data_IF_264529547618
#
_entry.id   IF_264529547618
#
_cell.length_a   1.000
_cell.length_b   1.000
_cell.length_c   1.000
_cell.angle_alpha   90.00
_cell.angle_beta   90.00
_cell.angle_gamma   90.00
#
_symmetry.space_group_name_H-M   'P 1'
#
loop_
_entity.id
_entity.type
_entity.pdbx_description
1 polymer ?
#
# COMPACT_ATOMS: atom_id res chain seq x y z
N UNK A 1 -7.62 -27.41 -28.12
CA UNK A 1 -6.85 -26.07 -28.47
C UNK A 1 -5.53 -26.63 -29.00
N UNK A 2 -5.33 -26.10 -30.59
CA UNK A 2 -4.01 -26.84 -31.39
C UNK A 2 -2.93 -25.28 -31.12
N UNK A 3 -1.73 -25.86 -31.47
CA UNK A 3 -0.87 -24.28 -31.62
C UNK A 3 -1.27 -22.98 -33.09
N UNK A 4 -1.77 -23.48 -33.75
CA UNK A 4 -2.38 -22.82 -34.84
C UNK A 4 -3.63 -22.24 -34.50
N UNK A 5 -4.43 -22.61 -34.13
CA UNK A 5 -5.79 -22.04 -32.88
C UNK A 5 -5.51 -20.98 -32.75
N UNK A 6 -3.77 -21.00 -31.61
CA UNK A 6 -3.79 -20.34 -30.82
C UNK A 6 -3.45 -18.98 -31.88
N UNK A 7 -2.62 -19.17 -32.57
CA UNK A 7 -2.03 -18.00 -33.33
C UNK A 7 -3.00 -17.00 -34.56
N UNK A 8 -3.73 -18.55 -34.51
CA UNK A 8 -4.78 -17.44 -35.34
C UNK A 8 -5.73 -16.28 -34.64
N UNK A 9 -5.77 -16.87 -33.73
CA UNK A 9 -6.72 -15.79 -32.33
C UNK A 9 -5.71 -14.86 -31.67
N UNK A 10 -4.64 -14.96 -32.10
CA UNK A 10 -3.44 -14.40 -31.06
C UNK A 10 -2.11 -14.00 -32.25
N UNK A 11 -1.79 -13.18 -32.60
CA UNK A 11 -1.11 -13.36 -34.10
C UNK A 11 -0.03 -12.88 -33.56
N UNK A 12 -0.01 -12.06 -32.96
CA UNK A 12 1.32 -11.48 -31.84
C UNK A 12 1.50 -12.13 -30.68
N UNK A 13 1.71 -13.51 -30.53
CA UNK A 13 1.83 -13.92 -29.36
C UNK A 13 3.07 -14.71 -29.79
N UNK A 14 4.24 -14.47 -28.74
CA UNK A 14 5.44 -15.47 -29.15
C UNK A 14 5.28 -16.74 -28.89
N UNK A 15 6.13 -17.90 -29.08
CA UNK A 15 6.22 -19.09 -29.38
C UNK A 15 6.52 -19.71 -27.63
N UNK A 16 6.87 -19.08 -27.06
CA UNK A 16 6.69 -18.87 -25.65
C UNK A 16 5.46 -18.85 -24.83
N UNK A 17 4.83 -17.59 -25.64
CA UNK A 17 3.55 -17.33 -24.43
C UNK A 17 2.05 -18.62 -25.24
N UNK A 18 2.71 -18.73 -26.45
CA UNK A 18 1.64 -20.15 -27.13
C UNK A 18 2.08 -21.49 -26.78
N UNK A 19 2.99 -21.29 -26.34
CA UNK A 19 3.33 -22.87 -25.29
C UNK A 19 2.94 -22.48 -24.15
N UNK A 20 3.06 -21.93 -23.04
CA UNK A 20 2.68 -21.26 -22.34
C UNK A 20 1.29 -21.56 -21.85
N UNK A 21 0.09 -20.93 -22.93
CA UNK A 21 -0.94 -21.27 -22.71
C UNK A 21 -1.28 -22.80 -23.21
N UNK A 22 -1.07 -23.47 -24.29
CA UNK A 22 -1.33 -24.76 -24.63
C UNK A 22 -0.77 -25.57 -23.64
N UNK A 23 0.61 -25.28 -22.50
CA UNK A 23 0.75 -25.88 -21.50
C UNK A 23 -0.68 -25.88 -20.17
N UNK A 24 -0.75 -24.47 -20.09
CA UNK A 24 -1.72 -24.11 -19.39
C UNK A 24 -2.94 -25.20 -19.06
N UNK A 25 -3.45 -24.51 -20.79
CA UNK A 25 -4.49 -25.89 -20.96
C UNK A 25 -4.44 -27.18 -20.91
N UNK A 26 -3.24 -27.61 -21.09
CA UNK A 26 -2.74 -29.51 -21.31
C UNK A 26 -2.81 -29.52 -19.62
N UNK A 27 -2.39 -28.71 -18.47
CA UNK A 27 -2.46 -28.68 -17.30
C UNK A 27 -4.17 -28.95 -16.81
N UNK A 28 -4.95 -28.22 -17.24
CA UNK A 28 -5.84 -27.93 -16.64
C UNK A 28 -6.58 -29.15 -17.29
N UNK A 29 -6.80 -29.73 -18.51
CA UNK A 29 -7.60 -30.73 -18.94
C UNK A 29 -6.88 -32.32 -18.47
N UNK A 30 -5.62 -32.09 -18.13
CA UNK A 30 -4.96 -33.31 -16.79
C UNK A 30 -5.71 -33.11 -15.63
N UNK A 31 -5.89 -32.14 -15.19
CA UNK A 31 -6.60 -31.43 -13.81
C UNK A 31 -7.95 -32.30 -13.94
N UNK A 32 -8.73 -31.59 -14.81
CA UNK A 32 -10.05 -31.93 -15.00
C UNK A 32 -10.47 -34.04 -15.57
N UNK A 33 -9.14 -34.29 -15.89
CA UNK A 33 -9.18 -35.69 -16.48
C UNK A 33 -8.90 -36.46 -14.23
N UNK A 34 -8.09 -35.98 -13.73
CA UNK A 34 -8.28 -36.50 -12.72
C UNK A 34 -9.37 -36.26 -11.74
N UNK A 35 -10.37 -35.52 -12.14
CA UNK A 35 -11.88 -34.97 -11.92
C UNK A 35 -12.56 -35.94 -12.36
N UNK A 36 -12.21 -37.22 -13.03
CA UNK A 36 -13.12 -37.91 -13.54
C UNK A 36 -14.63 -37.69 -14.12
N UNK A 37 -14.90 -36.53 -14.51
CA UNK A 37 -15.89 -35.92 -15.10
C UNK A 37 -16.23 -36.77 -16.62
N UNK A 38 -16.86 -37.91 -16.67
CA UNK A 38 -17.28 -38.30 -17.68
C UNK A 38 -17.30 -37.62 -19.07
N UNK A 39 -16.34 -37.95 -19.80
CA UNK A 39 -16.82 -37.14 -21.27
C UNK A 39 -17.90 -37.07 -22.14
N UNK A 40 -18.67 -38.35 -21.58
CA UNK A 40 -20.16 -37.89 -22.67
C UNK A 40 -21.12 -37.51 -21.46
N UNK A 41 -20.97 -37.15 -20.14
CA UNK A 41 -21.60 -36.08 -19.38
C UNK A 41 -21.76 -35.13 -19.47
N UNK A 42 -20.42 -34.66 -19.60
CA UNK A 42 -20.01 -33.16 -20.06
C UNK A 42 -20.09 -32.95 -21.37
N UNK A 43 -20.80 -33.45 -22.31
CA UNK A 43 -20.95 -33.59 -24.29
C UNK A 43 -22.38 -32.96 -23.35
N UNK A 44 -23.18 -33.75 -22.83
CA UNK A 44 -24.69 -33.91 -22.72
C UNK A 44 -25.43 -32.82 -22.24
N UNK A 45 -24.57 -32.09 -21.01
CA UNK A 45 -24.66 -31.07 -20.18
C UNK A 45 -24.49 -29.68 -21.43
N UNK A 46 -23.35 -29.87 -21.95
CA UNK A 46 -23.10 -28.67 -23.35
C UNK A 46 -24.14 -28.57 -23.83
N UNK A 47 -24.45 -29.71 -24.63
CA UNK A 47 -25.72 -29.98 -25.31
C UNK A 47 -26.97 -29.87 -24.66
N UNK A 48 -27.48 -29.94 -23.50
CA UNK A 48 -28.85 -29.64 -22.73
C UNK A 48 -28.36 -27.85 -22.02
N UNK A 49 -27.32 -27.21 -22.26
CA UNK A 49 -27.39 -25.87 -21.77
C UNK A 49 -27.37 -24.84 -23.45
N UNK A 50 -26.71 -25.63 -24.11
CA UNK A 50 -26.78 -24.99 -25.49
C UNK A 50 -28.28 -24.82 -26.17
N UNK A 51 -29.05 -26.00 -25.64
CA UNK A 51 -30.64 -26.40 -25.97
C UNK A 51 -31.47 -25.29 -25.28
N UNK A 52 -30.85 -24.70 -24.10
CA UNK A 52 -31.51 -24.24 -22.92
C UNK A 52 -31.21 -23.02 -23.16
N UNK A 53 -30.54 -22.28 -23.52
CA UNK A 53 -30.32 -21.19 -23.94
C UNK A 53 -30.64 -20.85 -25.21
N UNK A 54 -31.19 -21.65 -26.21
CA UNK A 54 -31.53 -21.47 -27.57
C UNK A 54 -33.08 -21.62 -27.24
N UNK A 55 -33.85 -22.43 -26.67
CA UNK A 55 -35.01 -22.09 -25.67
C UNK A 55 -35.33 -20.83 -25.11
N UNK A 56 -34.41 -19.84 -24.07
CA UNK A 56 -34.44 -19.04 -23.70
C UNK A 56 -34.68 -17.74 -24.38
N UNK A 57 -33.30 -18.16 -25.28
CA UNK A 57 -33.09 -17.18 -26.95
C UNK A 57 -34.45 -17.41 -27.73
N UNK A 58 -35.46 -18.51 -27.64
CA UNK A 58 -36.56 -18.83 -29.08
C UNK A 58 -37.64 -18.06 -28.37
N UNK A 59 -37.94 -18.05 -26.87
CA UNK A 59 -38.43 -17.22 -25.73
C UNK A 59 -38.97 -15.80 -26.10
N UNK A 60 -37.83 -15.04 -25.73
CA UNK A 60 -37.65 -13.23 -25.81
C UNK A 60 -38.08 -12.97 -27.20
N UNK A 61 -38.73 -11.97 -27.10
CA UNK A 61 -38.97 -10.85 -28.14
C UNK A 61 -37.73 -10.41 -28.87
N UNK A 62 -37.81 -10.21 -29.75
CA UNK A 62 -36.49 -9.02 -30.35
C UNK A 62 -36.16 -8.02 -29.71
N UNK A 63 -36.94 -7.65 -28.55
CA UNK A 63 -37.31 -6.49 -27.87
C UNK A 63 -36.31 -6.99 -26.45
N UNK A 64 -37.28 -7.70 -26.10
CA UNK A 64 -36.44 -8.44 -24.79
C UNK A 64 -34.46 -9.08 -25.08
N UNK A 65 -34.23 -9.33 -26.25
CA UNK A 65 -32.91 -9.91 -26.54
C UNK A 65 -32.35 -8.63 -26.49
N UNK A 66 -32.53 -7.21 -26.78
CA UNK A 66 -31.72 -6.00 -26.89
C UNK A 66 -32.03 -5.85 -25.22
N UNK A 67 -33.19 -5.93 -24.72
CA UNK A 67 -32.83 -5.32 -23.38
C UNK A 67 -32.06 -6.49 -22.64
N UNK A 68 -31.77 -7.46 -22.84
CA UNK A 68 -31.06 -8.42 -21.82
C UNK A 68 -29.43 -8.34 -22.02
N UNK A 69 -29.42 -8.06 -23.39
CA UNK A 69 -27.87 -7.64 -24.39
C UNK A 69 -27.40 -5.80 -23.62
N UNK A 70 -28.64 -5.08 -23.32
CA UNK A 70 -28.13 -3.80 -22.62
C UNK A 70 -27.71 -3.94 -21.33
N UNK A 71 -28.80 -4.85 -21.17
CA UNK A 71 -28.51 -5.68 -19.22
C UNK A 71 -27.06 -5.52 -19.03
N UNK A 72 -26.59 -6.57 -20.02
CA UNK A 72 -25.51 -7.93 -19.40
C UNK A 72 -24.28 -6.74 -20.32
N UNK A 73 -24.46 -5.69 -20.75
CA UNK A 73 -23.52 -4.55 -20.99
C UNK A 73 -23.62 -3.92 -20.10
N UNK A 74 -24.26 -2.89 -19.41
CA UNK A 74 -24.16 -2.43 -18.00
C UNK A 74 -23.99 -2.67 -16.74
N UNK A 75 -24.10 -4.37 -16.67
CA UNK A 75 -23.75 -5.00 -15.67
C UNK A 75 -22.24 -5.21 -16.19
N UNK A 76 -21.39 -5.44 -17.00
CA UNK A 76 -20.20 -5.91 -17.62
C UNK A 76 -19.53 -3.99 -17.28
N UNK A 77 -20.18 -3.71 -17.79
CA UNK A 77 -19.63 -2.15 -17.74
C UNK A 77 -19.33 -1.82 -16.02
N UNK A 78 -20.01 -1.87 -15.47
CA UNK A 78 -20.36 -1.67 -13.91
C UNK A 78 -19.39 -2.47 -13.04
N UNK A 79 -18.81 -4.13 -13.65
CA UNK A 79 -18.14 -4.54 -13.23
C UNK A 79 -16.97 -4.31 -13.67
N UNK A 80 -16.70 -3.92 -14.50
CA UNK A 80 -15.29 -3.30 -15.24
C UNK A 80 -14.93 -2.27 -14.37
N UNK A 81 -15.39 -1.15 -14.39
CA UNK A 81 -15.73 0.38 -13.19
C UNK A 81 -14.76 -0.29 -12.12
N UNK A 82 -15.90 -0.99 -10.85
CA UNK A 82 -15.54 -1.65 -9.56
C UNK A 82 -14.14 -1.95 -9.46
N UNK A 83 -13.53 -2.80 -10.92
CA UNK A 83 -12.22 -3.81 -11.18
C UNK A 83 -10.93 -2.76 -11.26
N UNK A 84 -11.21 -1.73 -12.02
CA UNK A 84 -10.36 -0.61 -12.06
C UNK A 84 -10.49 0.03 -10.96
N UNK A 85 -11.57 0.62 -10.61
CA UNK A 85 -11.91 1.50 -9.29
C UNK A 85 -10.61 0.64 -7.95
N UNK A 86 -10.52 -0.46 -7.91
CA UNK A 86 -10.32 -1.42 -7.37
C UNK A 86 -8.86 -1.17 -7.06
N UNK A 87 -8.32 -1.72 -8.61
CA UNK A 87 -7.09 -1.43 -8.10
C UNK A 87 -6.10 0.25 -8.31
N UNK A 88 -7.02 1.05 -8.51
CA UNK A 88 -6.59 2.71 -8.02
C UNK A 88 -6.66 2.46 -6.71
N UNK A 89 -7.28 1.79 -5.97
CA UNK A 89 -7.42 2.25 -4.85
C UNK A 89 -6.62 1.38 -3.83
N UNK A 90 -6.38 0.22 -4.52
CA UNK A 90 -4.88 -0.88 -4.09
C UNK A 90 -3.94 -0.41 -4.04
N UNK A 91 -3.38 0.14 -5.45
CA UNK A 91 -2.02 1.52 -5.54
C UNK A 91 -2.18 2.71 -4.18
N UNK A 92 -3.11 3.19 -4.12
CA UNK A 92 -3.40 4.09 -2.79
C UNK A 92 -2.61 3.64 -1.54
N UNK A 93 -3.56 2.34 -1.35
CA UNK A 93 -3.23 2.06 0.16
C UNK A 93 -2.33 1.55 0.38
N UNK A 94 -1.36 0.68 -0.95
CA UNK A 94 -0.07 0.27 -1.11
C UNK A 94 1.18 1.52 -1.00
N UNK A 95 0.89 2.25 -1.42
CA UNK A 95 1.62 3.98 -1.32
C UNK A 95 1.20 4.38 -0.03
N UNK A 96 0.56 3.93 0.55
CA UNK A 96 0.45 4.48 1.75
C UNK A 96 1.34 3.73 2.98
N UNK A 97 1.35 2.67 2.79
CA UNK A 97 2.34 1.47 3.36
C UNK A 97 1.26 0.26 3.87
N UNK A 98 0.56 0.16 3.38
CA UNK A 98 -0.43 -1.09 4.18
C UNK A 98 -0.47 -1.89 2.80
N UNK A 99 -0.30 -3.21 3.96
CA UNK A 99 -0.07 -4.33 2.51
C UNK A 99 -1.98 -5.00 2.83
N UNK A 100 -1.56 -6.27 1.58
CA UNK A 100 -2.93 -6.47 1.26
C UNK A 100 -3.54 -7.35 2.33
N UNK A 101 -3.26 -7.94 3.24
CA UNK A 101 -3.76 -8.21 4.61
C UNK A 101 -4.83 -7.23 5.37
N UNK A 102 -3.75 -6.30 5.56
CA UNK A 102 -4.40 -4.65 6.09
C UNK A 102 -5.57 -3.89 5.35
N UNK A 103 -5.59 -4.26 4.47
CA UNK A 103 -6.82 -3.81 3.22
C UNK A 103 -7.42 -4.36 3.39
N UNK A 104 -7.79 -6.00 2.68
CA UNK A 104 -8.71 -6.82 1.95
C UNK A 104 -9.93 -6.77 3.00
N UNK A 105 -10.01 -6.34 4.39
CA UNK A 105 -11.30 -6.37 5.02
C UNK A 105 -11.96 -4.98 4.43
N UNK A 106 -11.56 -3.79 3.92
CA UNK A 106 -11.92 -2.43 3.92
C UNK A 106 -11.97 -2.13 2.14
N UNK A 107 -11.69 -2.64 1.28
CA UNK A 107 -11.05 -2.76 0.23
C UNK A 107 -12.65 -2.54 -0.48
N UNK A 108 -13.51 -3.25 -0.33
CA UNK A 108 -14.95 -3.77 -0.50
C UNK A 108 -16.13 -2.41 -0.41
N UNK A 109 -15.60 -2.01 0.83
CA UNK A 109 -16.66 -1.16 1.34
C UNK A 109 -15.99 0.26 0.82
N UNK A 110 -14.80 0.41 0.17
CA UNK A 110 -14.34 1.71 -0.36
C UNK A 110 -14.27 1.49 -1.92
N UNK A 111 -14.60 0.85 -2.50
CA UNK A 111 -14.66 0.83 -3.70
C UNK A 111 -16.54 0.96 -4.35
N UNK A 112 -16.46 1.63 -5.66
CA UNK A 112 -17.50 1.99 -5.83
C UNK A 112 -17.77 2.12 -7.64
N UNK A 113 -18.94 2.34 -8.27
CA UNK A 113 -18.60 2.31 -9.56
C UNK A 113 -17.58 4.19 -9.32
N UNK A 114 -17.88 4.45 -8.82
CA UNK A 114 -17.67 6.07 -8.74
C UNK A 114 -15.82 6.35 -8.59
N UNK A 115 -15.29 6.09 -9.78
CA UNK A 115 -14.13 6.18 -9.26
C UNK A 115 -13.18 7.30 -8.55
N UNK A 116 -13.66 8.67 -8.68
CA UNK A 116 -13.16 9.70 -8.02
C UNK A 116 -13.86 9.73 -6.49
N UNK A 117 -15.15 9.12 -6.16
CA UNK A 117 -15.50 8.85 -4.66
C UNK A 117 -14.42 7.54 -3.74
N UNK A 118 -14.13 7.07 -4.67
CA UNK A 118 -13.37 5.51 -4.49
C UNK A 118 -11.98 5.88 -4.62
N UNK A 119 -11.44 7.07 -4.83
CA UNK A 119 -9.77 7.61 -4.78
C UNK A 119 -9.92 8.53 -3.50
N UNK A 120 -10.90 9.15 -3.55
CA UNK A 120 -11.20 10.13 -2.40
C UNK A 120 -11.09 9.85 -1.08
N UNK A 121 -11.96 8.54 -0.88
CA UNK A 121 -12.32 7.84 0.47
C UNK A 121 -10.80 7.18 0.81
N UNK A 122 -9.92 6.50 -0.47
CA UNK A 122 -8.63 5.69 0.09
C UNK A 122 -7.24 6.63 0.52
N UNK A 123 -7.70 7.95 -0.77
CA UNK A 123 -6.54 8.91 -0.34
C UNK A 123 -6.69 9.47 1.14
N UNK A 124 -8.30 9.48 1.59
CA UNK A 124 -8.52 10.24 2.94
C UNK A 124 -7.84 9.33 4.07
N UNK A 125 -8.22 8.11 3.73
CA UNK A 125 -7.65 7.27 5.02
C UNK A 125 -6.30 6.92 5.12
N UNK A 126 -5.57 6.59 4.03
CA UNK A 126 -4.20 7.04 3.70
C UNK A 126 -3.70 8.35 4.32
N UNK A 127 -4.15 9.45 4.19
CA UNK A 127 -3.77 10.51 4.91
C UNK A 127 -3.92 10.50 6.49
N UNK A 128 -5.11 9.96 6.86
CA UNK A 128 -5.10 9.88 8.38
C UNK A 128 -4.27 8.77 8.78
N UNK A 129 -3.82 7.73 8.32
CA UNK A 129 -2.69 6.59 8.72
C UNK A 129 -1.49 7.26 8.62
N UNK A 130 -1.11 7.95 7.52
CA UNK A 130 0.13 8.67 8.25
C UNK A 130 0.02 9.98 8.91
N UNK A 131 -0.74 10.49 9.55
CA UNK A 131 -1.20 11.79 10.19
C UNK A 131 -0.79 10.88 11.30
N UNK A 132 -1.73 9.82 12.01
CA UNK A 132 -1.74 9.11 13.14
C UNK A 132 -0.02 8.14 13.59
N UNK A 133 0.76 7.93 12.60
CA UNK A 133 2.13 7.30 12.32
C UNK A 133 3.05 8.48 12.82
N UNK A 134 3.07 9.69 12.28
CA UNK A 134 3.51 11.00 12.17
C UNK A 134 3.51 11.54 13.91
N UNK A 135 2.48 11.22 14.47
CA UNK A 135 1.94 12.02 16.27
C UNK A 135 2.42 10.47 16.78
N UNK A 136 2.04 9.49 16.40
CA UNK A 136 2.87 8.01 17.48
C UNK A 136 4.44 8.20 17.21
N UNK A 137 4.95 8.31 16.05
CA UNK A 137 6.19 8.66 16.02
C UNK A 137 6.90 9.72 16.64
N UNK A 138 6.41 10.81 16.74
CA UNK A 138 6.83 12.25 18.05
C UNK A 138 6.41 11.61 19.28
N UNK A 139 5.92 11.35 19.67
CA UNK A 139 5.07 10.44 20.81
C UNK A 139 6.00 9.61 21.47
N UNK A 140 6.77 8.83 20.80
CA UNK A 140 7.87 8.05 20.74
C UNK A 140 8.86 8.30 20.85
N UNK A 141 9.21 8.93 19.96
CA UNK A 141 10.60 10.07 19.98
C UNK A 141 10.42 10.83 21.40
N UNK A 142 9.76 11.73 21.45
CA UNK A 142 9.78 12.34 22.98
C UNK A 142 9.81 11.34 24.21
N UNK A 143 9.30 10.32 24.46
CA UNK A 143 9.25 9.28 25.26
C UNK A 143 10.52 8.61 25.47
N UNK A 144 11.27 8.33 24.45
CA UNK A 144 12.85 7.90 24.06
C UNK A 144 13.64 9.01 24.42
N UNK A 145 13.25 10.36 24.00
CA UNK A 145 14.02 11.36 25.02
C UNK A 145 14.16 11.52 26.03
N UNK A 146 13.16 11.76 26.61
CA UNK A 146 12.42 11.54 27.84
C UNK A 146 13.14 10.30 28.98
N UNK A 147 13.00 9.31 28.57
CA UNK A 147 13.40 8.32 28.97
C UNK A 147 14.95 7.82 29.08
N UNK A 148 15.42 8.39 28.02
CA UNK A 148 16.95 8.54 28.25
C UNK A 148 17.62 9.23 28.85
N UNK A 149 18.02 8.85 30.22
CA UNK A 149 18.58 9.86 31.43
C UNK A 149 20.24 10.36 30.62
N UNK A 150 20.06 11.29 30.24
CA UNK A 150 21.30 12.18 29.83
C UNK A 150 22.33 11.27 30.49
N UNK A 151 23.60 10.83 29.85
CA UNK A 151 24.82 9.56 30.53
C UNK A 151 25.62 11.30 31.24
N UNK A 152 25.04 11.48 32.32
CA UNK A 152 25.35 12.44 33.54
C UNK A 152 24.52 13.01 34.55
N UNK A 153 23.03 12.75 34.71
CA UNK A 153 22.43 12.56 35.65
C UNK A 153 22.43 12.07 36.90
N UNK A 154 23.31 12.31 37.67
CA UNK A 154 23.28 11.58 38.75
C UNK A 154 23.74 12.32 39.43
N UNK A 155 23.53 12.94 40.67
CA UNK A 155 22.25 12.80 41.29
C UNK A 155 22.05 14.06 42.21
N UNK A 156 20.57 14.42 42.83
CA UNK A 156 20.40 14.87 43.95
C UNK A 156 19.24 15.67 43.93
N UNK A 157 17.72 15.00 44.04
CA UNK A 157 16.71 15.71 44.54
C UNK A 157 16.79 15.08 46.32
N UNK A 158 17.31 16.52 46.56
CA UNK A 158 17.70 16.52 47.95
C UNK A 158 17.18 18.56 48.20
N UNK A 159 16.21 18.82 49.15
CA UNK A 159 15.88 19.44 49.85
C UNK A 159 16.85 20.46 50.07
N UNK A 160 17.15 21.77 49.95
CA UNK A 160 17.80 22.49 50.43
C UNK A 160 18.14 23.93 49.23
N UNK A 161 17.87 25.14 50.01
CA UNK A 161 18.22 26.82 49.43
C UNK A 161 20.04 26.43 49.04
N UNK A 162 20.60 26.93 48.71
CA UNK A 162 21.94 27.35 48.85
C UNK A 162 22.39 27.69 47.60
N UNK A 163 22.87 29.08 47.16
CA UNK A 163 23.58 29.47 46.14
C UNK A 163 24.73 29.24 45.95
N UNK A 164 24.90 27.80 45.25
CA UNK A 164 26.33 27.04 45.04
C UNK A 164 26.69 26.98 43.88
N UNK A 165 27.00 27.41 43.15
CA UNK A 165 27.09 27.48 41.53
C UNK A 165 27.38 26.02 41.12
N UNK A 166 26.83 25.99 39.68
CA UNK A 166 26.64 24.85 38.78
C UNK A 166 27.92 24.12 38.17
N UNK A 167 28.49 23.53 38.65
CA UNK A 167 29.52 22.86 37.65
C UNK A 167 29.49 23.24 35.94
N UNK A 168 28.58 23.46 35.68
CA UNK A 168 28.65 24.41 34.27
C UNK A 168 28.50 25.81 34.86
N UNK A 169 28.49 26.67 35.55
CA UNK A 169 28.64 27.94 36.15
C UNK A 169 29.89 27.97 36.56
N UNK A 170 30.90 26.75 37.10
CA UNK A 170 32.34 27.51 37.40
C UNK A 170 32.88 26.83 36.46
N UNK A 171 32.67 25.92 34.99
CA UNK A 171 33.32 25.74 33.97
C UNK A 171 33.79 27.12 33.19
N UNK A 172 32.20 27.82 33.28
CA UNK A 172 31.98 28.82 32.31
C UNK A 172 32.81 29.92 32.69
N UNK A 173 33.05 30.07 33.99
CA UNK A 173 33.87 31.30 34.91
C UNK A 173 35.14 31.01 35.10
N UNK A 174 35.78 29.89 35.15
CA UNK A 174 36.94 29.54 34.39
C UNK A 174 37.21 29.61 33.03
N UNK A 175 36.92 29.40 32.31
CA UNK A 175 37.04 29.99 30.48
C UNK A 175 36.64 31.20 30.71
N UNK A 176 36.05 32.20 31.56
CA UNK A 176 35.87 33.31 31.41
C UNK A 176 36.89 34.07 32.02
N UNK A 177 37.57 33.38 32.56
CA UNK A 177 38.90 33.78 33.76
C UNK A 177 39.46 34.01 32.80
N UNK A 178 40.51 32.10 32.48
CA UNK A 178 41.66 32.16 31.61
C UNK A 178 41.58 33.30 30.36
N UNK A 179 40.43 33.40 29.54
CA UNK A 179 40.49 34.01 28.74
C UNK A 179 41.07 35.86 28.89
N UNK A 180 40.74 36.03 30.05
CA UNK A 180 40.64 37.54 30.52
C UNK A 180 42.05 37.43 30.88
N UNK A 181 43.25 36.71 31.25
CA UNK A 181 44.14 36.61 32.10
C UNK A 181 44.89 36.68 30.49
N UNK A 182 44.72 35.68 29.40
CA UNK A 182 45.23 35.68 28.77
C UNK A 182 45.29 37.34 27.82
N UNK A 183 44.46 37.29 27.69
CA UNK A 183 43.73 39.11 27.26
C UNK A 183 44.81 40.04 28.08
N UNK A 184 45.13 40.45 29.07
CA UNK A 184 45.73 40.81 30.15
C UNK A 184 47.42 40.55 29.94
N UNK A 185 47.94 39.42 29.37
CA UNK A 185 49.34 38.81 29.09
C UNK A 185 49.52 39.42 27.81
N UNK A 186 48.43 39.44 26.96
CA UNK A 186 48.87 40.32 25.68
C UNK A 186 48.94 41.74 25.58
N UNK A 187 48.43 42.75 26.28
CA UNK A 187 48.20 43.75 26.51
C UNK A 187 50.07 44.27 27.82
N UNK A 188 50.26 43.44 28.38
CA UNK A 188 51.13 44.00 29.08
C UNK A 188 52.80 43.47 27.79
N UNK A 189 52.45 42.15 26.88
CA UNK A 189 53.58 41.83 25.56
C UNK A 189 53.72 43.33 24.95
N UNK A 190 52.84 44.05 24.56
CA UNK A 190 52.55 44.93 23.38
C UNK A 190 53.02 46.52 24.17
N UNK A 191 52.64 47.02 25.78
CA UNK A 191 53.02 47.44 26.47
C UNK A 191 54.82 47.67 26.64
N UNK A 192 55.19 46.39 26.84
CA UNK A 192 56.59 46.86 26.82
C UNK A 192 57.40 46.82 25.53
N UNK A 193 56.97 47.41 24.36
CA UNK A 193 57.67 47.87 23.44
C UNK A 193 57.77 49.14 22.74
N UNK A 194 56.92 50.13 23.55
CA UNK A 194 56.86 51.47 23.53
C UNK A 194 57.57 52.26 24.27
#
# INVERSE_FOLDING_TARGET
MTREQVKEQFPDATDEQITAILNINGTDLTAAKKHNVDPKELKRLQERDAAYQKLLDADLTDAEKIQKALKEADDTKAEYAKKTNRLDVEKILISAGLNEEDYAGLIDGIVSEDAEKSKAMATTLSNMLNKQKEATEQKVKEELMDKTKTPGGTGGSGSGGGDEKTDAEIFAETMVKESASDAKGAEDIIGAYK
#
